data_IF_398549129649
#
_entry.id   IF_398549129649
#
_cell.length_a   1.000
_cell.length_b   1.000
_cell.length_c   1.000
_cell.angle_alpha   90.00
_cell.angle_beta   90.00
_cell.angle_gamma   90.00
#
_symmetry.space_group_name_H-M   'P 1'
#
loop_
_entity.id
_entity.type
_entity.pdbx_description
1 polymer ?
#
# COMPACT_ATOMS: atom_id res chain seq x y z
N UNK A 1 9.86 -6.45 10.58
CA UNK A 1 9.05 -5.66 10.81
C UNK A 1 8.29 -4.58 10.12
N UNK A 2 7.73 -4.37 9.12
CA UNK A 2 8.00 -3.06 8.48
C UNK A 2 6.47 -2.75 8.70
N UNK A 3 5.72 -1.34 8.45
CA UNK A 3 4.41 -0.96 8.17
C UNK A 3 4.44 -1.00 6.42
N UNK A 4 3.26 -1.41 6.33
CA UNK A 4 3.34 -1.30 4.84
C UNK A 4 1.79 -0.84 4.60
N UNK A 5 1.87 0.46 4.02
CA UNK A 5 0.66 1.56 3.82
C UNK A 5 0.38 1.10 1.86
N UNK A 6 -1.25 0.50 1.91
CA UNK A 6 -1.21 -0.15 0.50
C UNK A 6 -2.11 0.91 -0.14
N UNK A 7 -1.81 1.53 -1.08
CA UNK A 7 -2.80 2.44 -1.99
C UNK A 7 -3.75 1.49 -2.35
N UNK A 8 -4.84 1.06 -2.45
CA UNK A 8 -6.30 0.25 -2.11
C UNK A 8 -6.42 0.44 -3.53
N UNK A 9 -6.92 1.84 -4.07
CA UNK A 9 -7.64 2.21 -5.70
C UNK A 9 -6.48 1.62 -6.91
N UNK A 10 -5.50 2.07 -6.34
CA UNK A 10 -4.13 1.84 -7.01
C UNK A 10 -3.87 0.47 -7.52
N UNK A 11 -3.78 -0.17 -6.31
CA UNK A 11 -3.42 -1.46 -6.38
C UNK A 11 -4.49 -2.34 -7.10
N UNK A 12 -5.85 -2.35 -6.39
CA UNK A 12 -7.16 -2.91 -6.60
C UNK A 12 -7.45 -2.91 -8.36
N UNK A 13 -6.87 -1.76 -8.98
CA UNK A 13 -6.73 -1.71 -10.27
C UNK A 13 -5.45 -2.03 -11.50
N UNK A 14 -4.32 -2.21 -10.58
CA UNK A 14 -3.29 -2.74 -11.21
C UNK A 14 -3.26 -4.19 -11.86
N UNK A 15 -4.32 -4.86 -11.87
CA UNK A 15 -4.29 -6.43 -12.59
C UNK A 15 -6.24 -6.23 -13.25
N UNK A 16 -6.16 -7.09 -14.00
CA UNK A 16 -7.58 -7.81 -14.84
C UNK A 16 -7.65 -9.13 -14.76
N UNK A 17 -8.86 -9.64 -14.43
CA UNK A 17 -9.51 -8.54 -13.43
C UNK A 17 -9.58 -7.39 -12.23
N UNK A 18 -10.37 -6.76 -11.66
CA UNK A 18 -10.07 -5.84 -10.84
C UNK A 18 -10.43 -6.69 -9.22
N UNK A 19 -8.96 -6.16 -8.57
CA UNK A 19 -9.83 -7.09 -7.16
C UNK A 19 -10.80 -6.74 -6.46
N UNK A 20 -11.32 -7.07 -5.66
CA UNK A 20 -12.60 -6.82 -4.80
C UNK A 20 -12.02 -5.59 -3.37
N UNK A 21 -12.55 -5.15 -3.02
CA UNK A 21 -12.30 -3.73 -1.56
C UNK A 21 -11.69 -5.07 -0.80
N UNK A 22 -12.72 -5.90 -0.16
CA UNK A 22 -12.71 -6.54 1.18
C UNK A 22 -11.92 -7.62 0.44
N UNK A 23 -11.49 -8.71 -0.80
CA UNK A 23 -11.17 -8.96 -1.18
C UNK A 23 -9.10 -8.54 -0.92
N UNK A 24 -8.96 -7.61 -1.60
CA UNK A 24 -7.61 -7.21 -1.41
C UNK A 24 -6.98 -6.67 0.10
N UNK A 25 -8.25 -6.37 0.88
CA UNK A 25 -8.06 -6.27 2.49
C UNK A 25 -7.34 -8.09 3.31
N UNK A 26 -7.98 -8.77 2.96
CA UNK A 26 -8.25 -10.05 3.47
C UNK A 26 -6.74 -10.69 2.59
N UNK A 27 -6.44 -10.03 1.64
CA UNK A 27 -5.12 -10.59 0.99
C UNK A 27 -3.70 -10.10 1.14
N UNK A 28 -3.77 -8.77 0.84
CA UNK A 28 -2.88 -7.89 1.67
C UNK A 28 -2.59 -8.11 3.13
N UNK A 29 -3.62 -8.23 3.95
CA UNK A 29 -3.27 -8.79 5.45
C UNK A 29 -2.69 -10.00 5.76
N UNK A 30 -3.39 -11.47 4.79
CA UNK A 30 -3.02 -12.52 4.59
C UNK A 30 -1.36 -12.67 4.23
N UNK A 31 -1.24 -11.90 3.38
CA UNK A 31 0.61 -11.21 2.41
C UNK A 31 1.28 -10.90 3.92
N UNK A 32 0.59 -9.91 5.00
CA UNK A 32 1.35 -9.52 5.77
C UNK A 32 1.70 -10.44 6.55
N UNK A 33 0.77 -11.34 7.34
CA UNK A 33 1.13 -12.07 8.08
C UNK A 33 2.15 -13.29 7.73
N UNK A 34 2.23 -13.55 6.42
CA UNK A 34 2.62 -14.55 6.14
C UNK A 34 4.52 -13.97 6.03
N UNK A 35 4.64 -13.00 5.72
CA UNK A 35 5.96 -12.04 5.34
C UNK A 35 6.59 -11.82 6.64
N UNK A 36 5.61 -11.53 7.89
CA UNK A 36 6.18 -10.77 9.04
C UNK A 36 5.99 -9.08 9.23
N UNK A 37 5.36 -8.33 8.78
CA UNK A 37 4.86 -7.20 8.12
C UNK A 37 3.15 -6.63 8.78
N UNK A 38 3.41 -5.36 9.49
CA UNK A 38 1.82 -4.78 9.26
C UNK A 38 1.57 -4.37 7.94
N UNK A 39 0.53 -4.81 7.76
CA UNK A 39 -0.32 -3.84 6.62
C UNK A 39 -1.67 -3.90 6.65
N UNK A 40 -1.66 -2.09 6.02
CA UNK A 40 -2.86 -1.15 6.02
C UNK A 40 -3.20 -0.80 4.34
N UNK A 41 -4.34 -1.41 4.18
CA UNK A 41 -4.68 -0.78 2.88
C UNK A 41 -5.69 0.97 3.12
N UNK A 42 -5.31 1.84 2.15
CA UNK A 42 -5.66 2.56 2.57
C UNK A 42 -6.48 2.74 1.41
N UNK A 43 -7.64 3.08 1.67
CA UNK A 43 -8.87 3.71 0.28
C UNK A 43 -9.08 5.12 1.09
N UNK A 44 -9.32 5.84 -0.27
CA UNK A 44 -9.79 6.76 -0.57
C UNK A 44 -11.13 7.25 0.23
N UNK A 45 -11.69 8.28 0.76
CA UNK A 45 -12.99 8.80 1.46
C UNK A 45 -12.76 10.36 1.26
N UNK A 46 -12.86 11.02 2.65
CA UNK A 46 -12.93 12.88 2.57
C UNK A 46 -11.59 12.96 2.32
N UNK A 47 -10.50 12.22 1.97
CA UNK A 47 -9.21 13.11 2.03
C UNK A 47 -9.14 11.50 1.38
N UNK A 48 -8.01 12.40 0.15
CA UNK A 48 -7.46 11.34 -0.91
C UNK A 48 -6.28 10.47 -0.44
N UNK A 49 -6.42 9.19 -1.03
CA UNK A 49 -5.45 8.17 -0.31
C UNK A 49 -4.18 8.49 -0.24
N UNK A 50 -3.75 9.23 -1.28
CA UNK A 50 -2.32 10.06 -1.64
C UNK A 50 -1.89 10.99 -0.08
N UNK A 51 -2.76 11.68 0.17
CA UNK A 51 -3.02 12.51 1.04
C UNK A 51 -2.51 11.89 2.62
N UNK A 52 -3.32 10.83 2.82
CA UNK A 52 -3.47 10.30 3.88
C UNK A 52 -1.91 9.64 3.98
N UNK A 53 -1.97 8.74 2.96
CA UNK A 53 -0.23 7.87 3.31
C UNK A 53 0.64 9.04 3.40
N UNK A 54 1.06 9.67 2.67
CA UNK A 54 2.08 10.74 2.73
C UNK A 54 1.88 10.89 4.34
N UNK A 55 0.91 11.85 4.89
CA UNK A 55 0.50 12.10 6.35
C UNK A 55 1.21 10.85 7.08
N UNK A 56 0.53 9.81 6.95
CA UNK A 56 1.03 8.30 7.75
C UNK A 56 2.59 8.01 8.16
N UNK A 57 2.94 8.47 6.69
CA UNK A 57 4.86 8.11 5.92
C UNK A 57 5.60 8.64 7.30
N UNK A 58 4.96 10.40 7.28
CA UNK A 58 5.58 11.29 8.32
C UNK A 58 5.51 11.02 10.01
N UNK A 59 4.23 10.46 10.07
CA UNK A 59 4.06 9.64 11.46
C UNK A 59 4.00 8.40 11.96
N UNK A 60 4.13 7.47 11.26
CA UNK A 60 4.90 6.09 11.56
C UNK A 60 6.34 6.17 11.83
N UNK A 61 6.56 5.03 12.83
CA UNK A 61 7.88 5.17 13.02
C UNK A 61 8.59 3.96 11.45
N UNK A 62 9.97 4.08 11.37
CA UNK A 62 10.43 3.02 10.27
C UNK A 62 10.63 1.79 11.05
N UNK A 63 11.03 0.80 10.08
CA UNK A 63 10.69 0.91 8.82
C UNK A 63 9.55 0.97 8.10
N UNK A 64 9.49 1.80 6.63
CA UNK A 64 7.98 2.09 6.60
C UNK A 64 8.55 1.82 4.56
N UNK A 65 6.97 1.04 4.19
CA UNK A 65 6.82 0.53 3.14
C UNK A 65 5.38 1.20 2.33
N UNK A 66 5.69 1.50 1.22
CA UNK A 66 4.37 1.90 0.24
C UNK A 66 4.35 1.49 -1.06
N UNK A 67 2.98 0.43 -0.69
CA UNK A 67 2.65 0.29 -2.26
C UNK A 67 1.70 0.68 -3.05
N UNK A 68 2.68 1.15 -4.16
CA UNK A 68 1.63 1.81 -5.28
C UNK A 68 2.56 2.06 -6.62
N UNK A 69 1.84 2.26 -7.62
CA UNK A 69 2.34 2.34 -9.08
C UNK A 69 2.32 3.99 -9.20
N UNK A 70 1.57 4.67 -8.68
CA UNK A 70 1.09 5.95 -8.96
C UNK A 70 2.29 6.88 -8.74
N UNK A 71 3.13 7.98 -9.98
CA UNK A 71 4.13 8.66 -10.21
C UNK A 71 4.01 9.84 -8.88
N UNK A 72 3.32 10.20 -8.77
CA UNK A 72 3.47 11.38 -7.59
C UNK A 72 3.61 11.19 -6.31
N UNK A 73 2.58 10.13 -6.07
CA UNK A 73 2.86 9.85 -4.66
C UNK A 73 4.24 9.15 -4.47
N UNK A 74 5.17 8.31 -4.80
CA UNK A 74 5.94 7.65 -5.18
C UNK A 74 7.15 9.09 -4.49
N UNK A 75 7.16 10.35 -5.92
CA UNK A 75 8.17 11.37 -5.34
C UNK A 75 7.75 11.67 -4.06
N UNK A 76 6.35 11.75 -3.14
CA UNK A 76 6.08 12.92 -2.13
C UNK A 76 6.48 11.89 -0.74
N UNK A 77 6.50 10.36 -1.21
CA UNK A 77 6.59 9.67 -0.28
C UNK A 77 8.68 9.10 0.27
N UNK A 78 9.38 9.73 -1.33
CA UNK A 78 10.32 8.61 -1.22
C UNK A 78 11.79 8.95 0.01
N UNK A 79 11.43 10.11 0.36
CA UNK A 79 12.17 10.36 1.54
C UNK A 79 12.04 9.96 3.07
N UNK A 80 10.90 9.22 2.86
CA UNK A 80 10.25 9.03 4.40
C UNK A 80 10.29 7.65 4.49
N UNK A 81 10.10 6.77 3.40
CA UNK A 81 10.36 5.13 3.17
C UNK A 81 11.33 4.50 2.93
N UNK A 82 11.51 2.91 3.53
CA UNK A 82 12.71 2.45 3.41
C UNK A 82 12.40 1.17 1.79
N UNK A 83 11.26 1.57 1.05
CA UNK A 83 10.69 0.56 -0.11
C UNK A 83 9.23 1.26 -0.81
N UNK A 84 9.40 0.88 -1.43
CA UNK A 84 8.15 1.54 -2.49
C UNK A 84 7.89 0.30 -3.54
N UNK A 85 7.09 -0.33 -3.63
CA UNK A 85 6.64 -1.96 -4.22
C UNK A 85 5.20 -1.33 -5.27
N UNK A 86 5.76 -1.66 -6.34
CA UNK A 86 4.29 -1.67 -7.76
C UNK A 86 3.23 -2.51 -7.24
N UNK A 87 2.31 -1.39 -7.18
CA UNK A 87 0.79 -2.09 -6.93
C UNK A 87 0.54 -3.42 -7.75
N UNK A 88 1.19 -3.39 -9.04
CA UNK A 88 0.43 -4.47 -10.00
C UNK A 88 1.44 -5.54 -9.28
N UNK A 89 2.82 -5.27 -9.11
CA UNK A 89 3.72 -6.42 -8.37
C UNK A 89 3.24 -7.35 -7.14
N UNK A 90 2.95 -6.11 -6.25
CA UNK A 90 2.31 -6.75 -5.10
C UNK A 90 1.17 -7.56 -5.25
N UNK A 91 -0.13 -6.63 -5.87
CA UNK A 91 -1.27 -7.58 -6.30
C UNK A 91 -1.01 -9.05 -7.22
N UNK A 92 0.50 -9.25 -7.75
CA UNK A 92 0.66 -11.44 -8.31
C UNK A 92 0.92 -11.61 -7.09
N UNK A 93 1.49 -11.06 -5.68
CA UNK A 93 2.25 -11.51 -4.71
C UNK A 93 1.11 -12.10 -3.80
N UNK A 94 -0.28 -11.51 -3.57
CA UNK A 94 -1.15 -11.69 -3.26
C UNK A 94 -1.86 -13.50 -2.91
N UNK A 95 -1.39 -13.97 -1.47
CA UNK A 95 -2.09 -15.49 -1.69
C UNK A 95 -3.08 -15.97 -2.61
#
# INVERSE_FOLDING_TARGET
MASVLVDGENVRRSLWPNIGRDELEQRAGAWGRDRGHDVVVVWEGAETADDVIARRVTELPPPLWVVTSDRELRERVADGVERIVGGGSFARELP
#
